data_IF_739544789009
#
_entry.id   IF_739544789009
#
_cell.length_a   1.000
_cell.length_b   1.000
_cell.length_c   1.000
_cell.angle_alpha   90.00
_cell.angle_beta   90.00
_cell.angle_gamma   90.00
#
_symmetry.space_group_name_H-M   'P 1'
#
loop_
_entity.id
_entity.type
_entity.pdbx_description
1 polymer ?
#
# COMPACT_ATOMS: atom_id res chain seq x y z
N UNK A 1 17.53 -19.92 -19.87
CA UNK A 1 17.23 -20.37 -18.43
C UNK A 1 17.08 -18.56 -17.99
N UNK A 2 16.28 -18.01 -17.71
CA UNK A 2 15.54 -16.90 -16.68
C UNK A 2 15.74 -17.15 -15.54
N UNK A 3 16.48 -16.70 -14.71
CA UNK A 3 17.16 -17.02 -13.47
C UNK A 3 15.57 -16.46 -12.67
N UNK A 4 15.16 -17.83 -11.92
CA UNK A 4 13.92 -18.13 -11.00
C UNK A 4 14.15 -17.39 -9.61
N UNK A 5 15.22 -16.59 -9.33
CA UNK A 5 15.62 -16.12 -8.26
C UNK A 5 15.19 -14.46 -8.37
N UNK A 6 14.74 -14.29 -10.02
CA UNK A 6 14.42 -12.26 -10.27
C UNK A 6 12.74 -12.45 -10.11
N UNK A 7 12.60 -13.35 -10.66
CA UNK A 7 10.74 -13.56 -10.81
C UNK A 7 9.97 -13.79 -8.96
N UNK A 8 10.92 -14.63 -8.47
CA UNK A 8 10.48 -14.76 -6.84
C UNK A 8 10.27 -13.67 -6.39
N UNK A 9 11.55 -13.41 -6.57
CA UNK A 9 12.29 -11.55 -5.83
C UNK A 9 10.90 -10.56 -5.67
N UNK A 10 11.40 -10.53 -6.89
CA UNK A 10 9.85 -9.76 -7.48
C UNK A 10 8.96 -9.29 -7.01
N UNK A 11 7.98 -11.12 -7.21
CA UNK A 11 6.74 -11.37 -7.07
C UNK A 11 6.40 -11.43 -4.96
N UNK A 12 8.06 -11.81 -4.30
CA UNK A 12 7.50 -11.01 -3.16
C UNK A 12 7.77 -9.59 -2.41
N UNK A 13 8.27 -8.88 -3.22
CA UNK A 13 8.75 -7.34 -2.94
C UNK A 13 7.22 -6.87 -3.82
N UNK A 14 6.21 -7.40 -4.53
CA UNK A 14 4.81 -6.90 -4.94
C UNK A 14 4.22 -7.06 -3.94
N UNK A 15 4.34 -8.52 -3.32
CA UNK A 15 3.31 -9.10 -2.35
C UNK A 15 3.40 -8.06 -1.19
N UNK A 16 4.34 -7.57 -0.64
CA UNK A 16 5.39 -6.90 0.77
C UNK A 16 4.46 -5.26 0.20
N UNK A 17 4.59 -4.69 -1.01
CA UNK A 17 4.28 -3.79 -1.07
C UNK A 17 2.64 -3.94 -1.26
N UNK A 18 1.39 -4.90 -1.25
CA UNK A 18 0.55 -4.68 -1.62
C UNK A 18 0.21 -4.45 -0.10
N UNK A 19 0.84 -5.55 0.87
CA UNK A 19 0.07 -5.47 2.05
C UNK A 19 0.51 -4.08 2.66
N UNK A 20 1.84 -3.47 2.71
CA UNK A 20 1.59 -1.75 3.13
C UNK A 20 0.60 -1.07 2.66
N UNK A 21 0.44 -1.25 1.14
CA UNK A 21 -0.64 -0.46 0.93
C UNK A 21 -1.96 -0.70 1.74
N UNK A 22 -2.13 -1.74 1.58
CA UNK A 22 -3.71 -1.87 2.40
C UNK A 22 -3.65 -2.10 3.60
N UNK A 23 -2.80 -1.71 4.26
CA UNK A 23 -2.59 -1.62 6.34
C UNK A 23 -2.62 -0.06 6.00
N UNK A 24 -2.20 1.12 4.92
CA UNK A 24 -1.87 2.02 5.33
C UNK A 24 -3.77 2.60 5.24
N UNK A 25 -3.90 1.78 3.49
CA UNK A 25 -5.27 2.50 3.49
C UNK A 25 -6.68 2.33 4.73
N UNK A 26 -6.09 1.16 5.27
CA UNK A 26 -7.11 0.48 6.59
C UNK A 26 -6.85 1.82 7.50
N UNK A 27 -5.65 2.38 8.49
CA UNK A 27 -5.36 3.42 8.94
C UNK A 27 -5.78 4.60 8.37
N UNK A 28 -5.82 4.82 7.01
CA UNK A 28 -6.53 5.94 7.04
C UNK A 28 -7.80 6.34 6.77
N UNK A 29 -8.31 5.50 6.22
CA UNK A 29 -9.93 4.82 6.39
C UNK A 29 -10.28 5.11 7.84
N UNK A 30 -9.94 4.49 8.63
CA UNK A 30 -10.23 4.26 10.55
C UNK A 30 -9.92 5.92 10.90
N UNK A 31 -9.34 6.80 10.24
CA UNK A 31 -8.82 7.62 11.12
C UNK A 31 -9.82 8.66 10.11
N UNK A 32 -10.42 8.38 8.84
CA UNK A 32 -11.11 9.65 8.35
C UNK A 32 -12.62 9.58 8.80
N UNK A 33 -12.86 8.14 8.93
CA UNK A 33 -14.43 8.10 9.61
C UNK A 33 -14.71 7.68 11.08
N UNK A 34 -13.27 7.65 11.43
CA UNK A 34 -13.57 7.36 13.20
C UNK A 34 -13.86 6.33 13.43
N UNK A 35 -13.50 5.46 12.95
CA UNK A 35 -14.39 3.74 12.89
C UNK A 35 -13.06 2.89 12.98
N UNK A 36 -13.03 1.40 13.48
CA UNK A 36 -12.33 0.68 12.92
C UNK A 36 -12.76 -0.31 11.54
N UNK A 37 -14.09 -0.33 11.12
CA UNK A 37 -14.85 -1.34 10.20
C UNK A 37 -14.35 -0.98 8.96
N UNK A 38 -13.00 -1.17 8.82
CA UNK A 38 -12.54 -1.09 7.15
C UNK A 38 -13.46 -2.05 6.08
N UNK A 39 -13.92 -3.33 6.47
CA UNK A 39 -14.95 -4.26 5.75
C UNK A 39 -16.16 -3.71 5.46
N UNK A 40 -16.68 -2.26 6.26
CA UNK A 40 -17.86 -1.96 6.06
C UNK A 40 -17.79 -0.89 4.79
N UNK A 41 -16.34 -0.35 4.97
CA UNK A 41 -16.62 0.70 3.27
C UNK A 41 -16.52 -0.23 2.16
N UNK A 42 -17.38 0.04 1.28
CA UNK A 42 -17.60 -0.16 -0.28
C UNK A 42 -16.84 -0.06 -0.31
N UNK A 43 -16.66 -0.94 -2.21
CA UNK A 43 -15.36 -1.18 -2.88
C UNK A 43 -14.77 0.34 -3.70
N UNK A 44 -15.51 1.58 -4.02
CA UNK A 44 -15.32 2.39 -4.61
C UNK A 44 -14.56 3.26 -2.76
N UNK A 45 -15.29 3.42 -1.93
CA UNK A 45 -13.91 3.93 -0.74
C UNK A 45 -12.88 3.06 -0.35
N UNK A 46 -12.89 1.66 -0.59
CA UNK A 46 -11.60 1.27 -0.31
C UNK A 46 -10.46 1.29 -1.71
N UNK A 47 -10.97 1.39 -2.48
CA UNK A 47 -10.25 1.81 -3.62
C UNK A 47 -9.84 2.98 -3.68
N UNK A 48 -10.12 3.83 -3.46
CA UNK A 48 -10.31 5.62 -2.89
C UNK A 48 -8.53 5.06 -2.10
N UNK A 49 -9.11 4.85 -0.83
CA UNK A 49 -7.56 4.78 0.42
C UNK A 49 -6.74 4.04 -0.27
N UNK A 50 -7.01 3.15 -0.67
CA UNK A 50 -5.66 2.32 -1.43
C UNK A 50 -4.95 3.00 -2.43
N UNK A 51 -5.57 3.97 -3.06
CA UNK A 51 -4.98 4.60 -3.80
C UNK A 51 -4.20 6.01 -3.60
N UNK A 52 -4.37 6.58 -2.44
CA UNK A 52 -4.20 7.32 -1.31
C UNK A 52 -3.03 6.99 -0.99
N UNK A 53 -3.01 5.60 -0.22
CA UNK A 53 -2.09 5.08 0.54
C UNK A 53 -1.01 5.13 -0.54
N UNK A 54 -1.05 4.36 -2.08
CA UNK A 54 -0.26 4.10 -2.36
C UNK A 54 0.77 5.50 -2.85
N UNK A 55 0.15 6.48 -3.29
CA UNK A 55 0.59 7.83 -3.34
C UNK A 55 1.66 8.33 -1.83
N UNK A 56 0.86 8.20 -0.90
CA UNK A 56 1.67 8.30 0.49
C UNK A 56 3.23 7.80 0.31
N UNK A 57 2.71 6.75 0.14
CA UNK A 57 4.22 5.51 0.30
C UNK A 57 5.10 6.00 -0.61
N UNK A 58 4.75 6.41 -2.04
CA UNK A 58 5.42 7.02 -3.24
C UNK A 58 6.37 8.18 -3.01
N UNK A 59 5.72 8.76 -2.32
CA UNK A 59 6.18 9.85 -1.60
C UNK A 59 7.05 9.72 -0.50
N UNK A 60 6.91 8.93 0.41
CA UNK A 60 8.12 8.89 1.68
C UNK A 60 8.87 8.11 1.05
N UNK A 61 9.23 7.47 -0.03
CA UNK A 61 10.23 6.40 -0.89
C UNK A 61 10.84 7.77 -1.41
N UNK A 62 10.41 8.66 -2.66
CA UNK A 62 10.94 9.37 -2.76
C UNK A 62 11.75 10.72 -1.86
N UNK A 63 10.89 11.10 -0.77
CA UNK A 63 11.52 11.77 0.29
C UNK A 63 12.82 10.80 0.79
N UNK A 64 12.50 9.68 0.98
CA UNK A 64 13.96 8.58 1.90
C UNK A 64 15.34 8.93 0.52
N UNK A 65 14.80 8.83 -0.61
CA UNK A 65 16.04 8.73 -1.63
C UNK A 65 16.32 10.09 -1.67
N UNK A 66 16.01 11.08 -1.64
CA UNK A 66 16.55 12.73 -1.54
C UNK A 66 17.03 13.09 -0.71
N UNK A 67 17.08 12.16 0.54
CA UNK A 67 17.98 12.60 2.15
C UNK A 67 19.36 11.72 1.74
N UNK A 68 19.24 10.47 1.04
CA UNK A 68 20.61 8.85 1.17
C UNK A 68 21.18 9.63 0.13
#
# INVERSE_FOLDING_TARGET
MGDPSSEEVASAAMTAAFEDIDKLARELFNRACSTEVWSAADHATQLWFRKEAARKLQERYRSVADRS
#
